data_IF_249906180837
#
_entry.id   IF_249906180837
#
_cell.length_a   1.000
_cell.length_b   1.000
_cell.length_c   1.000
_cell.angle_alpha   90.00
_cell.angle_beta   90.00
_cell.angle_gamma   90.00
#
_symmetry.space_group_name_H-M   'P 1'
#
loop_
_entity.id
_entity.type
_entity.pdbx_description
1 polymer ?
#
# COMPACT_ATOMS: atom_id res chain seq x y z
N UNK A 1 -8.63 -13.15 4.62
CA UNK A 1 -9.40 -12.38 3.17
C UNK A 1 -9.51 -10.77 3.70
N UNK A 2 -9.01 -9.80 3.01
CA UNK A 2 -9.22 -8.43 3.19
C UNK A 2 -10.49 -7.70 2.69
N UNK A 3 -11.06 -6.63 3.20
CA UNK A 3 -11.90 -6.13 2.23
C UNK A 3 -10.73 -4.61 1.82
N UNK A 4 -9.67 -4.40 2.38
CA UNK A 4 -8.93 -3.32 1.67
C UNK A 4 -7.67 -3.83 1.77
N UNK A 5 -6.74 -3.38 1.06
CA UNK A 5 -5.23 -3.33 0.86
C UNK A 5 -4.57 -2.53 0.62
N UNK A 6 -3.93 -1.37 1.21
CA UNK A 6 -2.94 -0.60 0.76
C UNK A 6 -1.74 -0.91 0.66
N UNK A 7 -1.11 -0.73 -0.95
CA UNK A 7 0.10 -1.03 -1.43
C UNK A 7 0.86 0.31 -1.17
N UNK A 8 1.92 0.10 -0.80
CA UNK A 8 2.72 1.46 0.11
C UNK A 8 4.63 0.84 -0.67
N UNK A 9 5.07 2.19 -1.35
CA UNK A 9 6.37 1.96 -1.93
C UNK A 9 7.39 1.61 -0.75
N UNK A 10 6.92 2.36 0.21
CA UNK A 10 7.98 2.44 1.70
C UNK A 10 6.76 2.37 2.90
N UNK A 11 7.45 2.18 3.84
CA UNK A 11 6.78 2.33 4.91
C UNK A 11 6.58 3.58 5.92
N UNK A 12 5.35 4.23 5.95
CA UNK A 12 4.67 5.75 6.09
C UNK A 12 4.19 6.21 4.92
N UNK A 13 4.08 5.69 3.93
CA UNK A 13 3.54 6.33 2.69
C UNK A 13 2.15 5.88 2.61
N UNK A 14 1.59 4.77 3.38
CA UNK A 14 0.09 4.49 3.69
C UNK A 14 -0.09 5.79 4.57
N UNK A 15 0.14 5.84 6.04
CA UNK A 15 -0.29 6.51 7.20
C UNK A 15 -0.25 8.15 6.37
N UNK A 16 0.63 8.70 5.76
CA UNK A 16 0.51 9.87 5.34
C UNK A 16 -0.35 9.80 3.98
N UNK A 17 -0.59 9.03 2.98
CA UNK A 17 -2.04 9.45 2.08
C UNK A 17 -2.99 8.57 2.91
N UNK A 18 -2.89 7.79 3.59
CA UNK A 18 -4.61 6.99 3.63
C UNK A 18 -4.64 6.99 5.02
N UNK A 19 -3.80 7.24 6.23
CA UNK A 19 -3.86 6.92 7.60
C UNK A 19 -5.38 7.19 7.95
N UNK A 20 -5.99 8.19 7.86
CA UNK A 20 -7.39 8.92 7.94
C UNK A 20 -8.64 7.78 7.19
N UNK A 21 -8.02 7.33 6.06
CA UNK A 21 -9.30 6.53 5.44
C UNK A 21 -9.21 5.31 5.88
N UNK A 22 -7.89 4.55 6.53
CA UNK A 22 -7.77 3.43 7.02
C UNK A 22 -8.48 3.43 8.01
N UNK A 23 -7.98 4.05 9.04
CA UNK A 23 -8.42 4.58 10.04
C UNK A 23 -10.61 4.49 10.30
N UNK A 24 -10.70 5.53 9.03
CA UNK A 24 -12.39 5.23 8.73
C UNK A 24 -13.19 4.07 8.61
N UNK A 25 -12.23 3.22 7.80
CA UNK A 25 -12.58 1.60 6.83
C UNK A 25 -12.70 0.63 8.53
N UNK A 26 -11.78 0.92 9.20
CA UNK A 26 -11.63 0.38 10.78
C UNK A 26 -12.76 0.59 11.74
N UNK A 27 -13.40 1.68 11.69
CA UNK A 27 -14.69 2.27 12.24
C UNK A 27 -15.77 1.94 11.71
N UNK A 28 -15.73 1.63 10.42
CA UNK A 28 -16.70 0.78 9.45
C UNK A 28 -16.98 -1.02 9.51
N UNK A 29 -15.92 -1.35 10.00
CA UNK A 29 -16.17 -2.90 10.28
C UNK A 29 -14.79 -3.63 9.37
N UNK A 30 -14.26 -3.49 8.76
CA UNK A 30 -13.74 -3.69 7.43
C UNK A 30 -12.42 -4.00 7.83
N UNK A 31 -12.07 -5.21 7.14
CA UNK A 31 -10.63 -5.62 7.37
C UNK A 31 -9.81 -4.89 6.37
N UNK A 32 -8.51 -4.33 6.74
CA UNK A 32 -7.65 -3.63 6.33
C UNK A 32 -6.35 -3.82 6.74
N UNK A 33 -5.51 -4.12 5.66
CA UNK A 33 -4.17 -4.68 5.16
C UNK A 33 -3.51 -3.32 4.27
N UNK A 34 -2.17 -3.75 4.64
CA UNK A 34 -1.19 -2.59 4.44
C UNK A 34 0.03 -3.56 3.89
N UNK A 35 0.71 -3.53 2.27
CA UNK A 35 2.01 -4.38 1.88
C UNK A 35 2.73 -3.01 1.51
N UNK A 36 3.92 -3.38 2.15
CA UNK A 36 4.86 -2.12 1.95
C UNK A 36 5.66 -2.83 1.07
N UNK A 37 6.29 -2.40 0.13
CA UNK A 37 7.05 -2.76 -1.05
C UNK A 37 8.61 -3.04 -1.10
N UNK A 38 9.26 -1.83 -0.62
CA UNK A 38 9.99 -2.03 -0.05
C UNK A 38 10.15 -1.65 1.74
N UNK A 39 11.51 -1.59 2.50
CA UNK A 39 11.72 -1.70 3.75
C UNK A 39 11.88 -0.23 4.05
N UNK A 40 12.11 0.53 2.60
CA UNK A 40 12.52 1.93 3.15
C UNK A 40 13.79 2.25 3.62
N UNK A 41 14.58 1.40 3.55
CA UNK A 41 16.09 1.89 3.58
C UNK A 41 17.28 1.71 2.80
N UNK A 42 17.77 2.40 2.50
CA UNK A 42 18.66 3.12 3.32
C UNK A 42 18.29 4.65 3.40
N UNK A 43 17.86 5.10 4.62
CA UNK A 43 17.02 7.01 4.94
C UNK A 43 18.82 7.50 5.66
N UNK A 44 18.57 8.84 5.01
CA UNK A 44 19.80 9.59 5.99
C UNK A 44 19.74 10.07 7.48
N UNK A 45 18.39 9.73 7.76
CA UNK A 45 18.31 9.31 9.27
C UNK A 45 17.62 8.58 9.68
N UNK A 46 18.22 7.19 10.18
CA UNK A 46 16.94 5.93 10.26
C UNK A 46 17.99 4.75 10.72
N UNK A 47 17.78 3.36 10.94
CA UNK A 47 18.38 2.10 10.82
C UNK A 47 17.12 1.32 10.16
N UNK A 48 17.25 -0.02 10.00
CA UNK A 48 16.39 -0.84 9.55
C UNK A 48 15.13 -1.51 11.05
N UNK A 49 15.79 -1.14 11.91
CA UNK A 49 15.62 -1.67 13.30
C UNK A 49 14.55 -0.61 13.96
N UNK A 50 15.21 0.77 13.83
CA UNK A 50 14.37 1.75 14.02
C UNK A 50 13.20 2.11 12.89
N UNK A 51 13.24 2.14 11.69
CA UNK A 51 12.02 1.77 11.14
C UNK A 51 11.18 0.60 11.39
N UNK A 52 11.75 -0.47 11.69
CA UNK A 52 10.42 -1.61 12.06
C UNK A 52 9.64 -0.70 13.57
N UNK A 53 10.45 -0.59 14.37
CA UNK A 53 9.43 0.16 15.77
C UNK A 53 8.64 1.30 15.30
N UNK A 54 8.97 1.94 14.60
CA UNK A 54 8.42 2.93 14.09
C UNK A 54 6.77 2.41 13.16
N UNK A 55 6.99 1.59 12.60
CA UNK A 55 6.04 0.82 11.44
C UNK A 55 5.22 0.23 12.36
N UNK A 56 5.71 -0.70 13.42
CA UNK A 56 5.17 -1.23 14.23
C UNK A 56 4.14 -0.89 15.25
N UNK A 57 4.18 0.67 15.75
CA UNK A 57 4.13 1.65 16.51
C UNK A 57 2.55 2.25 15.22
N UNK A 58 2.89 3.06 14.30
CA UNK A 58 1.82 3.25 13.47
C UNK A 58 1.15 1.99 12.85
N UNK A 59 1.42 0.90 13.20
CA UNK A 59 0.74 -0.20 12.80
C UNK A 59 -0.79 -0.25 14.18
N UNK A 60 0.14 -0.17 14.57
CA UNK A 60 -1.35 -0.28 15.81
C UNK A 60 -1.88 0.49 16.38
N UNK A 61 -1.36 2.38 15.89
CA UNK A 61 -2.65 3.45 16.32
C UNK A 61 -3.80 2.90 14.94
N UNK A 62 -3.14 2.53 13.96
CA UNK A 62 -4.13 2.52 12.51
C UNK A 62 -5.35 1.38 12.97
N UNK A 63 -4.67 0.47 13.45
CA UNK A 63 -5.67 -0.93 13.98
C UNK A 63 -5.83 -1.88 12.85
N UNK A 64 -4.80 -2.33 11.94
CA UNK A 64 -4.16 -2.91 11.04
C UNK A 64 -4.80 -4.49 11.31
N UNK A 65 -5.74 -4.82 10.79
CA UNK A 65 -5.63 -6.60 10.45
C UNK A 65 -4.69 -7.10 9.99
N UNK A 66 -3.60 -6.52 9.38
CA UNK A 66 -2.27 -7.20 8.47
C UNK A 66 -1.51 -6.36 7.54
N UNK A 67 -0.35 -6.68 8.31
CA UNK A 67 0.83 -6.06 7.70
C UNK A 67 2.05 -6.58 7.11
N UNK A 68 2.34 -6.48 5.92
CA UNK A 68 4.04 -7.64 5.72
C UNK A 68 4.78 -6.37 4.74
N UNK A 69 6.21 -6.54 4.89
CA UNK A 69 6.97 -6.45 4.32
C UNK A 69 7.07 -7.51 2.34
N UNK A 70 6.80 -7.17 1.24
CA UNK A 70 7.58 -7.82 0.58
C UNK A 70 8.93 -7.75 -0.01
N UNK A 71 10.07 -7.11 0.79
CA UNK A 71 11.07 -6.82 0.51
C UNK A 71 11.74 -6.43 -0.83
N UNK A 72 11.24 -5.61 -1.78
CA UNK A 72 11.77 -5.19 -3.07
C UNK A 72 13.05 -4.21 -2.55
N UNK A 73 14.30 -3.85 -2.95
CA UNK A 73 14.97 -3.22 -2.76
C UNK A 73 14.39 -1.63 -2.95
N UNK A 74 14.73 -0.94 -1.61
CA UNK A 74 14.54 0.69 -1.70
C UNK A 74 15.16 1.61 -2.93
N UNK A 75 14.66 2.62 -3.27
CA UNK A 75 15.05 3.37 -4.13
C UNK A 75 15.59 3.05 -5.35
N UNK A 76 15.33 1.68 -5.70
CA UNK A 76 15.20 0.82 -7.25
C UNK A 76 14.53 0.44 -7.01
N UNK A 77 13.38 0.52 -6.73
CA UNK A 77 11.74 -0.35 -7.09
C UNK A 77 11.53 -0.31 -8.07
N UNK A 78 11.73 -1.53 -9.28
CA UNK A 78 11.22 -1.64 -10.59
C UNK A 78 10.03 -2.68 -10.80
N UNK A 79 9.23 -2.64 -11.48
CA UNK A 79 7.82 -3.14 -11.75
C UNK A 79 8.51 -4.57 -12.70
N UNK A 80 9.08 -5.51 -12.18
CA UNK A 80 9.90 -5.93 -12.89
C UNK A 80 9.12 -7.65 -13.01
N UNK A 81 9.07 -8.74 -13.98
CA UNK A 81 8.15 -10.00 -13.40
C UNK A 81 8.01 -10.51 -12.57
N UNK A 82 9.58 -10.68 -11.42
CA UNK A 82 9.29 -11.42 -10.44
C UNK A 82 8.50 -10.47 -9.19
N UNK A 83 8.70 -9.66 -9.33
CA UNK A 83 8.32 -8.53 -8.14
C UNK A 83 6.66 -8.72 -8.75
N UNK A 84 6.10 -8.65 -10.06
CA UNK A 84 4.89 -8.77 -9.88
C UNK A 84 4.46 -10.20 -9.93
N UNK A 85 4.98 -11.13 -9.88
CA UNK A 85 4.71 -12.63 -9.62
C UNK A 85 4.44 -12.59 -8.22
N UNK A 86 5.32 -11.96 -7.60
CA UNK A 86 5.16 -11.75 -5.44
C UNK A 86 3.90 -11.09 -5.03
N UNK A 87 3.86 -10.29 -5.68
CA UNK A 87 2.81 -8.70 -5.51
C UNK A 87 1.38 -9.62 -5.93
N UNK A 88 1.33 -10.52 -7.01
CA UNK A 88 0.34 -11.12 -8.03
C UNK A 88 -0.27 -12.29 -6.57
N UNK A 89 0.88 -12.76 -5.90
CA UNK A 89 0.87 -13.93 -5.12
C UNK A 89 0.03 -13.55 -3.81
N UNK A 90 0.40 -12.43 -2.97
CA UNK A 90 0.12 -11.77 -1.80
C UNK A 90 -1.54 -11.46 -2.45
N UNK A 91 -2.01 -10.69 -3.63
CA UNK A 91 -3.39 -10.08 -3.51
C UNK A 91 -4.27 -11.53 -3.59
N UNK A 92 -3.74 -13.18 -4.29
CA UNK A 92 -3.94 -13.96 -4.13
C UNK A 92 -4.57 -14.75 -3.24
N UNK A 93 -3.79 -14.38 -1.91
CA UNK A 93 -3.49 -15.28 -1.05
C UNK A 93 -4.53 -14.37 -0.03
N UNK A 94 -4.33 -12.94 -0.03
CA UNK A 94 -5.11 -12.08 0.66
C UNK A 94 -6.41 -11.70 -0.03
N UNK A 95 -6.81 -11.92 -0.87
CA UNK A 95 -7.88 -11.73 -1.35
C UNK A 95 -8.56 -10.30 -1.14
N UNK A 96 -8.13 -9.37 -1.01
CA UNK A 96 -8.49 -7.91 -1.19
C UNK A 96 -9.84 -7.40 -2.04
N UNK A 97 -10.97 -6.90 -1.11
CA UNK A 97 -12.08 -6.41 -2.39
C UNK A 97 -11.33 -5.42 -3.21
N UNK A 98 -10.77 -4.46 -2.44
CA UNK A 98 -10.28 -3.19 -3.01
C UNK A 98 -8.88 -2.84 -2.55
N UNK A 99 -8.06 -2.40 -3.57
CA UNK A 99 -6.91 -1.90 -3.76
C UNK A 99 -6.45 -0.84 -3.54
N UNK A 100 -5.69 -0.16 -2.75
CA UNK A 100 -4.86 1.23 -2.96
C UNK A 100 -3.47 1.25 -3.21
N UNK A 101 -3.32 2.13 -4.24
CA UNK A 101 -1.99 2.40 -4.61
C UNK A 101 -1.56 4.03 -4.70
N UNK A 102 -0.41 3.94 -5.05
CA UNK A 102 -0.11 5.71 -4.96
C UNK A 102 -0.25 6.20 -6.28
N UNK A 103 -0.56 7.39 -5.81
CA UNK A 103 -0.67 8.26 -7.52
C UNK A 103 0.63 8.30 -8.56
N UNK A 104 0.00 7.91 -9.94
CA UNK A 104 1.07 7.35 -10.91
C UNK A 104 2.12 8.92 -11.42
N UNK A 105 1.00 9.74 -11.30
CA UNK A 105 1.84 10.96 -11.27
C UNK A 105 2.54 11.66 -9.80
N UNK A 106 3.77 11.72 -10.04
CA UNK A 106 5.04 12.06 -8.92
C UNK A 106 6.49 12.10 -9.09
N UNK A 107 7.20 12.86 -8.80
CA UNK A 107 8.59 12.99 -8.64
C UNK A 107 9.55 12.28 -8.12
N UNK A 108 8.84 11.12 -7.00
CA UNK A 108 9.59 9.80 -6.60
C UNK A 108 9.47 9.00 -7.42
N UNK A 109 10.21 8.45 -8.01
CA UNK A 109 10.74 7.45 -8.86
C UNK A 109 9.89 5.76 -8.75
N UNK A 110 9.97 6.00 -7.31
CA UNK A 110 9.32 4.72 -6.61
C UNK A 110 7.89 4.23 -6.44
N UNK A 111 7.71 5.49 -6.75
CA UNK A 111 5.76 5.91 -6.49
C UNK A 111 5.08 5.42 -7.79
N UNK A 112 5.88 6.07 -8.70
CA UNK A 112 6.00 5.55 -10.36
C UNK A 112 5.50 3.94 -10.49
N UNK A 113 6.74 3.32 -10.25
CA UNK A 113 7.18 2.07 -10.38
C UNK A 113 5.82 1.15 -9.41
N UNK A 114 6.01 1.52 -8.01
CA UNK A 114 5.25 1.13 -7.55
C UNK A 114 3.76 0.65 -8.17
N UNK A 115 3.41 2.14 -8.72
CA UNK A 115 1.93 2.17 -9.01
C UNK A 115 1.77 1.03 -10.63
N UNK A 116 2.65 1.19 -11.29
CA UNK A 116 2.57 -0.20 -12.32
C UNK A 116 3.07 -1.43 -11.85
N UNK A 117 3.67 -1.73 -10.62
CA UNK A 117 3.86 -2.70 -10.43
C UNK A 117 2.59 -3.58 -10.26
N UNK A 118 1.64 -2.43 -9.02
CA UNK A 118 0.57 -2.84 -8.50
C UNK A 118 -0.52 -2.92 -9.84
N UNK A 119 -0.62 -2.41 -10.89
CA UNK A 119 -1.44 -2.60 -12.15
C UNK A 119 -1.62 -4.05 -12.36
N UNK A 120 -0.01 -4.41 -12.88
CA UNK A 120 0.37 -5.54 -13.46
C UNK A 120 -0.25 -6.67 -12.77
N UNK A 121 0.43 -6.66 -11.24
CA UNK A 121 -0.28 -7.97 -10.38
C UNK A 121 -1.57 -8.09 -10.30
N UNK A 122 -2.57 -7.00 -9.93
CA UNK A 122 -3.74 -7.22 -10.12
C UNK A 122 -4.32 -7.59 -11.27
N UNK A 123 -3.76 -7.88 -12.69
CA UNK A 123 -4.12 -8.67 -13.71
C UNK A 123 -3.59 -9.92 -13.64
N UNK A 124 -2.49 -9.94 -13.18
CA UNK A 124 -1.82 -11.53 -12.98
C UNK A 124 -2.38 -12.13 -11.61
N UNK A 125 -3.00 -11.64 -10.52
CA UNK A 125 -3.44 -12.44 -9.83
C UNK A 125 -4.91 -13.27 -10.18
N UNK A 126 -5.25 -12.92 -11.47
CA UNK A 126 -6.37 -13.82 -11.75
C UNK A 126 -5.95 -14.61 -12.85
N UNK A 127 -5.11 -15.05 -13.05
CA UNK A 127 -4.84 -15.84 -14.07
C UNK A 127 -4.62 -17.16 -13.39
N UNK A 128 -4.86 -18.28 -13.98
CA UNK A 128 -5.53 -19.80 -13.72
C UNK A 128 -4.74 -20.98 -13.60
N UNK A 129 -3.72 -20.61 -14.74
CA UNK A 129 -2.57 -21.90 -15.17
C UNK A 129 -1.22 -21.16 -14.99
N UNK A 130 -0.98 -20.98 -13.28
CA UNK A 130 0.33 -20.79 -12.90
C UNK A 130 0.90 -21.35 -11.40
N UNK A 131 2.43 -20.82 -10.66
CA UNK A 131 2.70 -21.36 -9.37
C UNK A 131 2.43 -20.60 -8.82
N UNK A 132 1.98 -19.41 -9.02
CA UNK A 132 1.88 -18.27 -7.82
C UNK A 132 0.77 -18.83 -6.84
N UNK A 133 1.26 -18.56 -5.44
CA UNK A 133 0.56 -19.29 -4.30
C UNK A 133 -1.09 -18.45 -4.28
N UNK A 134 -2.18 -19.14 -3.32
CA UNK A 134 -3.15 -18.81 -3.12
C UNK A 134 -3.88 -19.02 -4.48
N UNK A 135 -5.41 -19.46 -4.62
CA UNK A 135 -6.49 -19.18 -5.48
C UNK A 135 -7.03 -17.69 -6.52
N UNK A 136 -6.99 -17.88 -7.75
CA UNK A 136 -7.50 -16.67 -8.40
C UNK A 136 -8.23 -15.46 -7.63
N UNK A 137 -7.80 -14.41 -8.53
CA UNK A 137 -8.63 -13.62 -7.72
C UNK A 137 -8.62 -11.94 -8.49
N UNK A 138 -9.21 -11.61 -8.33
CA UNK A 138 -9.85 -9.66 -8.97
C UNK A 138 -10.40 -8.72 -8.44
N UNK A 139 -9.23 -8.19 -7.73
CA UNK A 139 -10.06 -7.14 -7.00
C UNK A 139 -10.88 -6.61 -7.71
N UNK A 140 -11.79 -6.06 -6.94
CA UNK A 140 -12.68 -5.39 -8.08
C UNK A 140 -12.63 -3.85 -8.29
N UNK A 141 -11.75 -3.21 -7.30
CA UNK A 141 -11.70 -1.84 -7.75
C UNK A 141 -9.86 -1.42 -7.31
N UNK A 142 -9.19 -0.99 -8.08
CA UNK A 142 -8.18 -0.02 -7.71
C UNK A 142 -8.57 1.50 -7.34
N UNK A 143 -7.82 1.62 -6.47
CA UNK A 143 -8.30 3.40 -6.22
C UNK A 143 -6.42 3.83 -5.79
N UNK A 144 -6.37 4.97 -6.74
CA UNK A 144 -5.05 5.61 -6.27
C UNK A 144 -4.85 6.93 -5.37
N UNK A 145 -4.12 6.66 -4.19
CA UNK A 145 -3.45 7.61 -2.82
C UNK A 145 -2.80 8.77 -3.63
N UNK A 146 -3.25 9.77 -2.60
CA UNK A 146 -2.04 11.20 -3.01
C UNK A 146 -1.25 10.76 -1.71
N UNK A 147 0.01 10.38 -2.05
CA UNK A 147 1.53 10.77 -1.18
C UNK A 147 2.57 11.36 -2.04
N UNK A 148 1.94 12.48 -2.89
CA UNK A 148 3.34 12.96 -3.64
C UNK A 148 3.71 13.72 -3.66
N UNK A 149 4.92 14.04 -3.77
CA UNK A 149 5.85 15.24 -3.99
C UNK A 149 6.49 15.95 -5.00
N UNK A 150 5.03 16.43 -5.61
CA UNK A 150 4.94 17.39 -6.73
C UNK A 150 4.02 18.37 -5.93
N UNK A 151 4.31 19.86 -6.15
CA UNK A 151 3.02 21.38 -5.66
C UNK A 151 1.88 20.88 -6.92
N UNK A 152 0.84 20.10 -6.58
CA UNK A 152 0.10 19.66 -7.42
C UNK A 152 -1.37 20.87 -7.05
N UNK A 153 -2.12 21.60 -7.84
CA UNK A 153 -3.72 21.68 -7.96
C UNK A 153 -4.48 20.19 -8.36
N UNK A 154 -4.54 19.53 -7.22
CA UNK A 154 -4.97 17.86 -7.83
C UNK A 154 -6.28 18.03 -7.86
N UNK A 155 -6.82 17.26 -8.86
CA UNK A 155 -8.70 17.54 -9.23
C UNK A 155 -8.88 15.70 -8.81
N UNK A 156 -9.05 15.59 -7.90
CA UNK A 156 -9.91 14.19 -7.19
C UNK A 156 -11.00 13.84 -8.04
N UNK A 157 -11.51 12.31 -8.08
CA UNK A 157 -12.37 11.91 -8.57
C UNK A 157 -13.73 11.87 -7.01
N UNK A 158 -12.98 11.81 -6.19
CA UNK A 158 -13.66 11.82 -4.89
C UNK A 158 -12.86 12.56 -3.71
N UNK A 159 -13.42 12.94 -2.61
CA UNK A 159 -12.54 13.04 -1.45
C UNK A 159 -13.12 12.10 -0.26
N UNK A 160 -12.67 11.65 0.75
CA UNK A 160 -13.42 11.24 1.76
C UNK A 160 -12.93 12.04 2.72
N UNK A 161 -14.00 12.42 3.82
CA UNK A 161 -13.95 12.98 5.18
C UNK A 161 -13.44 12.29 6.35
N UNK A 162 -12.24 12.67 6.61
CA UNK A 162 -11.48 11.85 8.10
C UNK A 162 -11.17 13.29 8.92
N UNK A 163 -12.39 14.00 9.20
CA UNK A 163 -12.08 14.96 10.65
C UNK A 163 -12.37 14.12 11.83
N UNK A 164 -13.02 13.17 11.77
CA UNK A 164 -12.89 12.66 12.84
C UNK A 164 -11.42 11.57 13.34
N UNK A 165 -10.62 11.40 12.36
CA UNK A 165 -9.60 10.34 11.99
C UNK A 165 -8.82 11.24 12.67
N UNK A 166 -8.51 12.75 11.96
CA UNK A 166 -7.16 13.51 11.90
C UNK A 166 -6.07 13.35 13.05
N UNK A 167 -6.65 13.47 14.28
CA UNK A 167 -5.90 12.92 15.02
C UNK A 167 -4.71 12.02 15.46
N UNK A 168 -6.02 10.99 15.04
CA UNK A 168 -4.82 9.33 15.18
C UNK A 168 -4.62 9.21 13.55
N UNK A 169 -4.51 9.81 12.63
CA UNK A 169 -3.76 10.03 11.75
C UNK A 169 -2.62 10.44 11.95
N UNK A 170 -2.50 11.73 12.47
CA UNK A 170 -1.28 12.49 12.85
C UNK A 170 -0.90 11.47 13.70
N UNK A 171 -1.12 10.66 14.68
CA UNK A 171 -0.43 10.20 15.79
C UNK A 171 0.45 9.00 15.08
N UNK A 172 0.04 8.56 13.96
CA UNK A 172 0.37 6.92 13.18
C UNK A 172 1.74 7.53 12.23
#
# INVERSE_FOLDING_TARGET
MLDVLVIAPHPDDAELGMGGAILRFKNEGLRVGVLDLTNGEPTPHGSLELRQQETAAATGILGLDWRENLGLPNRSLEPTLAAREQLAGVIRQQRPRWLFAPYWVDAHPDHVAATQLVEAARFWAKLSKTAMPGEPHHPERIYNYYCVHLKLAPQPAFVLDISSEWERKAAA
#
